data_IF_233930871450
#
_entry.id   IF_233930871450
#
_cell.length_a   1.000
_cell.length_b   1.000
_cell.length_c   1.000
_cell.angle_alpha   90.00
_cell.angle_beta   90.00
_cell.angle_gamma   90.00
#
_symmetry.space_group_name_H-M   'P 1'
#
loop_
_entity.id
_entity.type
_entity.pdbx_description
1 polymer ?
#
# COMPACT_ATOMS: atom_id res chain seq x y z
N UNK A 1 -32.65 -33.40 55.70
CA UNK A 1 -31.37 -33.28 54.93
C UNK A 1 -31.66 -32.12 54.04
N UNK A 2 -31.19 -30.69 54.38
CA UNK A 2 -31.06 -29.25 53.98
C UNK A 2 -29.78 -29.05 53.10
N UNK A 3 -29.61 -29.30 51.81
CA UNK A 3 -28.18 -28.81 51.67
C UNK A 3 -28.28 -27.12 51.32
N UNK A 4 -27.41 -26.37 52.05
CA UNK A 4 -26.88 -25.31 52.18
C UNK A 4 -26.10 -24.76 50.72
N UNK A 5 -26.33 -24.30 49.85
CA UNK A 5 -25.80 -23.24 48.98
C UNK A 5 -25.23 -22.23 49.22
N UNK A 6 -23.73 -22.08 49.18
CA UNK A 6 -23.20 -21.24 49.20
C UNK A 6 -23.39 -19.87 48.18
N UNK A 7 -23.79 -18.36 47.99
CA UNK A 7 -23.70 -17.74 46.89
C UNK A 7 -22.24 -17.48 46.85
N UNK A 8 -22.25 -17.69 44.93
CA UNK A 8 -20.52 -17.28 44.82
C UNK A 8 -20.28 -15.83 44.79
N UNK A 9 -19.41 -15.52 45.71
CA UNK A 9 -18.60 -14.09 45.84
C UNK A 9 -17.92 -13.65 44.57
N UNK A 10 -18.33 -13.40 43.65
CA UNK A 10 -17.78 -12.86 42.28
C UNK A 10 -16.93 -11.94 42.80
N UNK A 11 -15.54 -11.79 43.05
CA UNK A 11 -14.93 -10.62 43.87
C UNK A 11 -14.50 -9.43 42.68
N UNK A 12 -14.68 -8.25 43.13
CA UNK A 12 -14.97 -7.11 41.98
C UNK A 12 -13.40 -6.69 41.79
N UNK A 13 -12.67 -7.20 42.06
CA UNK A 13 -11.46 -7.28 41.27
C UNK A 13 -11.36 -7.87 40.00
N UNK A 14 -12.25 -9.26 39.74
CA UNK A 14 -12.28 -9.80 38.51
C UNK A 14 -13.40 -8.82 37.95
N UNK A 15 -13.73 -8.11 37.96
CA UNK A 15 -14.84 -7.54 37.37
C UNK A 15 -14.34 -5.63 36.68
N UNK A 16 -12.91 -5.52 36.92
CA UNK A 16 -12.67 -4.28 36.95
C UNK A 16 -11.06 -4.73 35.91
N UNK A 17 -10.96 -6.20 36.07
CA UNK A 17 -9.83 -6.59 35.17
C UNK A 17 -10.64 -6.96 33.95
N UNK A 18 -11.95 -7.51 33.82
CA UNK A 18 -12.30 -7.69 32.63
C UNK A 18 -13.20 -6.23 31.98
N UNK A 19 -13.50 -4.90 32.53
CA UNK A 19 -13.90 -3.81 32.08
C UNK A 19 -12.45 -3.30 31.30
N UNK A 20 -11.15 -3.48 32.18
CA UNK A 20 -9.83 -2.88 31.46
C UNK A 20 -9.22 -3.59 30.37
N UNK A 21 -9.61 -4.64 29.87
CA UNK A 21 -9.19 -5.82 28.73
C UNK A 21 -10.05 -5.64 27.67
N UNK A 22 -11.25 -4.81 28.07
CA UNK A 22 -12.54 -4.34 26.97
C UNK A 22 -12.11 -3.28 26.16
N UNK A 23 -11.30 -2.57 26.92
CA UNK A 23 -11.16 -0.74 26.95
C UNK A 23 -10.11 -0.81 25.90
N UNK A 24 -9.21 -1.77 26.48
CA UNK A 24 -7.31 -2.12 25.08
C UNK A 24 -8.01 -2.78 23.87
N UNK A 25 -9.45 -3.29 23.56
CA UNK A 25 -10.11 -3.34 22.85
C UNK A 25 -10.40 -2.50 20.91
N UNK A 26 -10.69 -1.59 21.80
CA UNK A 26 -10.95 0.18 21.48
C UNK A 26 -9.88 1.37 21.19
N UNK A 27 -8.25 0.42 20.97
CA UNK A 27 -7.76 1.76 20.17
C UNK A 27 -8.24 2.29 19.26
N UNK A 28 -8.46 3.54 18.64
CA UNK A 28 -8.97 4.19 17.71
C UNK A 28 -7.58 3.92 16.42
N UNK A 29 -8.17 3.38 15.80
CA UNK A 29 -6.24 3.26 14.67
C UNK A 29 -5.98 4.77 14.52
N UNK A 30 -4.67 5.10 14.59
CA UNK A 30 -4.59 6.46 14.35
C UNK A 30 -4.95 7.13 13.23
N UNK A 31 -5.74 8.15 12.75
CA UNK A 31 -6.58 8.64 12.15
C UNK A 31 -4.89 9.13 10.83
N UNK A 32 -5.39 8.56 9.73
CA UNK A 32 -4.14 8.95 8.83
C UNK A 32 -4.11 10.18 7.98
N UNK A 33 -4.28 11.56 9.21
CA UNK A 33 -4.26 12.39 8.53
C UNK A 33 -2.78 12.98 8.25
N UNK A 34 -2.57 13.70 6.96
CA UNK A 34 -1.27 13.84 6.80
C UNK A 34 -0.45 12.83 5.92
N UNK A 35 -0.86 11.57 6.14
CA UNK A 35 -0.14 10.83 5.32
C UNK A 35 -0.51 10.48 3.38
N UNK A 36 0.68 10.78 2.84
CA UNK A 36 0.62 10.44 1.41
C UNK A 36 0.81 9.02 1.36
N UNK A 37 -0.33 8.20 0.13
CA UNK A 37 -0.13 6.74 -0.17
C UNK A 37 0.17 6.87 -1.62
N UNK A 38 0.67 5.87 -1.76
CA UNK A 38 0.79 5.45 -3.26
C UNK A 38 0.75 4.20 -3.43
N UNK A 39 0.16 3.80 -4.85
CA UNK A 39 0.10 2.95 -6.46
C UNK A 39 0.84 2.52 -6.83
N UNK A 40 1.14 1.17 -7.43
CA UNK A 40 2.47 1.26 -9.01
C UNK A 40 1.15 1.72 -9.78
N UNK A 41 2.01 1.58 -11.32
CA UNK A 41 1.35 2.22 -12.19
C UNK A 41 0.40 0.27 -12.89
N UNK A 42 -1.09 0.94 -12.49
CA UNK A 42 -1.78 -0.70 -13.18
C UNK A 42 -2.23 0.05 -14.92
N UNK A 43 -2.39 -1.14 -16.26
CA UNK A 43 -2.87 -0.73 -17.26
C UNK A 43 -3.94 0.25 -16.89
N UNK A 44 -5.13 0.06 -16.44
CA UNK A 44 -6.53 0.82 -16.32
C UNK A 44 -5.64 2.37 -15.69
N UNK A 45 -4.98 2.61 -14.79
CA UNK A 45 -4.80 3.68 -14.29
C UNK A 45 -3.48 4.48 -13.64
N UNK A 46 -2.73 5.43 -14.24
CA UNK A 46 -1.62 5.40 -13.56
C UNK A 46 -1.44 5.93 -12.40
N UNK A 47 0.43 5.92 -12.61
CA UNK A 47 1.16 5.95 -11.00
C UNK A 47 0.10 7.40 -10.36
N UNK A 48 0.14 6.97 -9.25
CA UNK A 48 -0.53 8.40 -8.59
C UNK A 48 -0.29 8.71 -7.30
N UNK A 49 -0.57 9.65 -6.56
CA UNK A 49 -0.47 9.81 -4.89
C UNK A 49 -1.94 10.06 -4.36
N UNK A 50 -2.21 9.36 -3.12
CA UNK A 50 -3.47 9.76 -2.81
C UNK A 50 -3.00 10.38 -1.21
N UNK A 51 -3.27 11.73 -1.26
CA UNK A 51 -2.96 12.38 -0.05
C UNK A 51 -4.35 12.63 1.40
N UNK A 52 -4.17 12.44 1.93
CA UNK A 52 -5.53 12.21 3.36
C UNK A 52 -5.69 13.77 4.24
N UNK A 53 -6.66 14.38 3.92
CA UNK A 53 -6.67 15.33 4.67
C UNK A 53 -7.93 15.24 5.34
N UNK A 54 -8.06 16.02 6.65
CA UNK A 54 -9.90 15.68 7.51
C UNK A 54 -10.56 15.98 6.42
N UNK A 55 -10.80 16.81 5.61
CA UNK A 55 -12.07 16.71 4.75
C UNK A 55 -12.41 16.53 3.24
N UNK A 56 -10.86 16.63 3.24
CA UNK A 56 -10.61 15.88 1.54
C UNK A 56 -9.95 15.26 1.26
N UNK A 57 -9.43 14.76 0.02
CA UNK A 57 -8.73 13.54 -0.44
C UNK A 57 -8.40 14.74 -1.65
N UNK A 58 -6.94 14.61 -1.87
CA UNK A 58 -5.73 15.29 -2.73
C UNK A 58 -5.09 13.94 -3.83
N UNK A 59 -5.82 13.57 -4.97
CA UNK A 59 -4.76 13.03 -5.78
C UNK A 59 -4.04 13.66 -6.82
N UNK A 60 -2.84 12.74 -6.98
CA UNK A 60 -1.96 13.58 -7.41
C UNK A 60 -1.17 12.48 -8.60
N UNK A 61 -1.30 12.82 -9.59
CA UNK A 61 -0.52 11.98 -11.15
C UNK A 61 0.59 12.73 -10.88
N UNK A 62 1.60 11.68 -11.13
CA UNK A 62 3.13 12.19 -11.58
C UNK A 62 3.30 12.11 -12.65
N UNK A 63 3.48 12.85 -13.36
CA UNK A 63 4.20 13.03 -14.89
C UNK A 63 5.39 12.52 -15.51
N UNK A 64 5.55 11.71 -16.54
CA UNK A 64 6.39 10.78 -16.63
C UNK A 64 7.82 11.42 -17.09
N UNK A 65 7.50 13.13 -17.58
CA UNK A 65 8.80 13.51 -18.39
C UNK A 65 8.53 15.40 -18.00
N UNK A 66 8.06 15.82 -17.45
CA UNK A 66 7.89 17.74 -17.18
C UNK A 66 7.89 18.08 -15.66
N UNK A 67 8.66 19.41 -15.71
CA UNK A 67 9.41 20.00 -14.81
C UNK A 67 7.90 20.64 -13.72
N UNK A 68 6.75 20.13 -14.11
CA UNK A 68 5.44 20.39 -13.67
C UNK A 68 4.93 19.88 -12.39
N UNK A 69 4.51 19.96 -10.88
CA UNK A 69 3.83 19.77 -10.34
C UNK A 69 2.61 19.08 -10.55
N UNK A 70 2.58 17.54 -10.43
CA UNK A 70 1.85 16.61 -10.93
C UNK A 70 0.22 17.00 -10.88
N UNK A 71 -0.65 17.13 -11.73
CA UNK A 71 -2.03 17.31 -11.83
C UNK A 71 -2.96 16.73 -10.35
N UNK A 72 -3.06 18.02 -9.75
CA UNK A 72 -4.10 17.56 -7.97
C UNK A 72 -5.04 17.67 -8.85
N UNK A 73 -6.12 16.83 -8.06
CA UNK A 73 -7.76 16.44 -8.21
C UNK A 73 -7.72 16.72 -7.01
N UNK A 74 -8.61 17.75 -5.92
CA UNK A 74 -9.35 17.57 -4.98
C UNK A 74 -10.36 17.18 -5.16
N UNK A 75 -11.08 15.71 -4.08
CA UNK A 75 -11.98 15.22 -4.11
C UNK A 75 -12.67 16.02 -2.14
N UNK A 76 -13.95 16.10 -2.13
CA UNK A 76 -14.67 16.29 -0.89
C UNK A 76 -14.73 14.92 -0.11
N UNK A 77 -14.30 14.40 0.99
CA UNK A 77 -14.35 13.18 1.70
C UNK A 77 -15.24 13.41 2.51
N UNK A 78 -15.27 12.41 3.35
CA UNK A 78 -16.33 11.76 4.88
C UNK A 78 -15.47 10.37 4.89
N UNK A 79 -15.04 10.80 6.24
CA UNK A 79 -14.16 10.02 7.04
C UNK A 79 -15.22 8.98 8.64
N UNK A 80 -15.63 7.78 8.62
CA UNK A 80 -16.38 6.91 9.30
C UNK A 80 -15.64 5.59 9.53
N UNK A 81 -15.08 5.53 10.57
CA UNK A 81 -14.39 4.74 11.17
C UNK A 81 -13.02 3.99 10.23
N UNK A 82 -12.88 3.04 9.82
CA UNK A 82 -11.95 2.74 8.97
C UNK A 82 -12.06 3.06 7.70
N UNK A 83 -12.93 3.64 7.00
CA UNK A 83 -13.90 4.35 5.72
C UNK A 83 -14.02 5.57 5.53
N UNK A 84 -12.59 5.70 4.28
CA UNK A 84 -12.65 6.86 3.51
C UNK A 84 -13.73 7.15 2.63
N UNK A 85 -14.88 8.02 2.46
CA UNK A 85 -16.05 8.18 1.44
C UNK A 85 -15.64 8.95 0.37
N UNK A 86 -15.10 8.56 -0.41
CA UNK A 86 -14.91 9.99 -1.13
C UNK A 86 -16.12 10.62 -2.18
N UNK A 87 -16.15 12.02 -2.47
CA UNK A 87 -17.49 12.38 -2.80
C UNK A 87 -17.57 13.21 -4.13
N UNK A 88 -17.82 14.27 -3.90
CA UNK A 88 -17.78 15.20 -5.20
C UNK A 88 -16.09 15.46 -5.16
N UNK A 89 -15.93 15.71 -6.62
CA UNK A 89 -14.74 16.30 -7.28
C UNK A 89 -14.99 18.25 -6.50
N UNK A 90 -14.12 18.68 -5.89
CA UNK A 90 -13.96 20.34 -5.76
C UNK A 90 -13.42 20.91 -7.04
N UNK A 91 -14.78 21.81 -7.15
CA UNK A 91 -14.57 22.39 -8.60
C UNK A 91 -13.10 23.31 -8.28
N UNK A 92 -12.11 23.62 -8.88
CA UNK A 92 -11.28 24.96 -8.95
C UNK A 92 -12.17 25.84 -9.30
N UNK A 93 -12.26 26.91 -8.38
CA UNK A 93 -12.85 28.29 -8.69
C UNK A 93 -11.82 29.24 -10.04
N UNK A 94 -10.36 28.60 -9.96
CA UNK A 94 -9.33 29.37 -10.66
C UNK A 94 -9.78 28.84 -12.54
N UNK A 95 -10.29 29.73 -13.07
CA UNK A 95 -10.42 29.73 -14.37
C UNK A 95 -8.80 29.71 -14.79
N UNK A 96 -8.03 29.06 -15.16
CA UNK A 96 -6.88 28.91 -15.98
C UNK A 96 -6.92 28.96 -17.10
N UNK A 97 -6.63 30.19 -17.92
CA UNK A 97 -6.69 29.99 -19.62
C UNK A 97 -5.46 28.74 -19.79
N UNK A 98 -5.61 27.93 -20.07
CA UNK A 98 -4.59 27.08 -20.38
C UNK A 98 -5.80 25.54 -21.23
N UNK A 99 -4.45 24.53 -21.92
CA UNK A 99 -4.96 23.50 -22.01
C UNK A 99 -5.46 22.68 -20.91
N UNK A 100 -6.83 22.38 -21.19
CA UNK A 100 -7.59 21.25 -20.19
C UNK A 100 -7.09 19.91 -20.37
N UNK A 101 -5.97 19.58 -19.84
CA UNK A 101 -5.81 18.02 -19.26
C UNK A 101 -7.15 17.25 -18.89
N UNK A 102 -7.81 16.23 -20.20
CA UNK A 102 -8.76 15.82 -19.94
C UNK A 102 -8.39 14.53 -18.89
N UNK A 103 -8.96 15.27 -17.66
CA UNK A 103 -8.76 13.76 -16.51
C UNK A 103 -9.79 13.10 -16.12
N UNK A 104 -10.99 12.90 -16.98
CA UNK A 104 -12.43 13.11 -16.73
C UNK A 104 -12.13 10.83 -15.88
N UNK A 105 -11.56 10.19 -16.73
CA UNK A 105 -11.64 8.76 -16.35
C UNK A 105 -10.76 8.56 -15.30
N UNK A 106 -9.92 9.40 -14.57
CA UNK A 106 -9.51 9.26 -12.92
C UNK A 106 -10.51 9.84 -12.32
N UNK A 107 -11.27 11.18 -12.75
CA UNK A 107 -12.29 11.31 -11.70
C UNK A 107 -13.39 10.73 -11.47
N UNK A 108 -13.82 9.67 -12.60
CA UNK A 108 -14.67 9.50 -12.24
C UNK A 108 -14.66 7.91 -11.59
N UNK A 109 -13.41 7.50 -12.08
CA UNK A 109 -12.53 5.99 -11.05
C UNK A 109 -12.39 6.47 -9.43
N UNK A 110 -12.41 7.76 -9.12
CA UNK A 110 -12.55 8.50 -7.18
C UNK A 110 -13.87 8.69 -7.22
N UNK A 111 -14.67 9.22 -7.90
CA UNK A 111 -16.27 9.92 -7.53
C UNK A 111 -17.25 8.93 -6.81
N UNK A 112 -18.17 9.15 -5.69
CA UNK A 112 -18.54 8.42 -5.16
C UNK A 112 -17.88 6.81 -4.87
N UNK A 113 -16.51 6.73 -4.91
CA UNK A 113 -16.26 5.29 -4.31
C UNK A 113 -15.74 5.55 -2.78
N UNK A 114 -14.59 4.21 -2.34
CA UNK A 114 -14.40 4.82 -0.98
C UNK A 114 -13.04 3.51 -0.88
N UNK A 115 -12.32 4.27 0.16
CA UNK A 115 -10.86 3.49 0.96
C UNK A 115 -11.33 3.17 2.14
N UNK A 116 -10.73 1.61 2.01
CA UNK A 116 -10.65 1.01 3.72
C UNK A 116 -9.08 0.83 3.91
N UNK A 117 -9.24 1.47 5.43
CA UNK A 117 -8.22 1.52 5.75
C UNK A 117 -7.33 0.12 6.80
N UNK A 118 -7.00 -0.38 5.79
CA UNK A 118 -6.74 -1.81 6.69
C UNK A 118 -5.35 -1.48 7.43
N UNK A 119 -4.80 -0.72 7.37
CA UNK A 119 -3.64 -0.46 8.42
C UNK A 119 -3.29 0.69 8.38
N UNK A 120 -2.79 1.60 8.83
CA UNK A 120 -1.63 2.94 9.78
C UNK A 120 -0.68 3.24 8.10
N UNK A 121 -0.42 1.85 7.77
CA UNK A 121 0.82 1.91 5.84
C UNK A 121 -0.01 1.24 4.95
N UNK A 122 -1.78 1.06 4.75
CA UNK A 122 -2.30 0.23 3.58
C UNK A 122 -3.30 0.74 4.14
N UNK A 123 -4.04 1.67 2.60
CA UNK A 123 -5.33 1.96 1.71
C UNK A 123 -5.59 0.97 1.07
N UNK A 124 -6.90 0.14 0.93
CA UNK A 124 -7.33 -0.17 -0.17
C UNK A 124 -8.74 -0.08 -1.12
N UNK A 125 -8.65 0.57 -2.40
CA UNK A 125 -9.66 1.15 -3.26
C UNK A 125 -10.54 0.07 -3.15
N UNK A 126 -11.78 0.54 -2.58
CA UNK A 126 -12.35 -0.55 -2.09
C UNK A 126 -13.06 -1.44 -3.28
N UNK A 127 -13.78 -0.44 -4.11
CA UNK A 127 -14.39 -0.58 -5.71
C UNK A 127 -13.40 -1.59 -6.90
N UNK A 128 -11.83 -0.94 -6.30
CA UNK A 128 -11.11 -2.27 -7.80
C UNK A 128 -10.35 -2.85 -6.94
N UNK A 129 -10.08 -2.96 -5.40
CA UNK A 129 -9.61 -3.82 -4.73
C UNK A 129 -7.90 -3.33 -4.95
N UNK A 130 -7.66 -1.95 -5.21
CA UNK A 130 -6.38 -1.61 -5.40
C UNK A 130 -5.79 -1.51 -4.19
N UNK A 131 -4.54 -1.78 -3.94
CA UNK A 131 -3.56 -1.21 -2.36
C UNK A 131 -2.95 0.16 -2.97
N UNK A 132 -3.14 0.55 -1.80
CA UNK A 132 -2.16 2.05 -1.76
C UNK A 132 -1.21 1.86 -0.38
N UNK A 133 0.25 2.32 -0.46
CA UNK A 133 1.13 1.69 0.67
C UNK A 133 1.82 3.82 0.71
N UNK A 134 1.72 3.43 1.74
CA UNK A 134 2.44 5.14 2.85
C UNK A 134 3.70 5.17 2.04
N UNK A 135 3.78 6.04 1.24
CA UNK A 135 4.78 6.95 0.64
C UNK A 135 6.65 6.22 1.70
N UNK A 136 6.40 7.37 3.00
CA UNK A 136 7.35 6.81 3.68
C UNK A 136 8.19 5.60 3.85
N UNK A 137 6.62 4.47 3.95
CA UNK A 137 6.82 3.12 4.38
C UNK A 137 7.42 2.65 2.54
N UNK A 138 7.24 2.68 1.93
CA UNK A 138 7.79 2.39 0.43
C UNK A 138 9.65 2.90 0.29
N UNK A 139 9.25 4.28 0.54
CA UNK A 139 10.91 4.80 -0.08
C UNK A 139 11.56 3.92 1.48
N UNK A 140 11.48 4.03 2.52
CA UNK A 140 12.13 3.15 3.47
C UNK A 140 12.59 1.69 3.39
N UNK A 141 11.65 1.08 2.43
CA UNK A 141 11.64 -0.28 2.54
C UNK A 141 12.20 -0.44 0.87
N UNK A 142 12.35 0.03 0.54
CA UNK A 142 12.73 -0.37 -1.13
C UNK A 142 13.46 0.78 -1.63
N UNK A 143 13.91 1.71 -1.21
CA UNK A 143 14.28 3.11 -1.76
C UNK A 143 14.67 3.16 -2.93
N UNK A 144 15.88 3.15 -3.82
CA UNK A 144 16.43 2.71 -4.95
C UNK A 144 16.53 1.36 -5.40
N UNK A 145 16.21 0.40 -4.88
CA UNK A 145 16.66 -0.59 -4.75
C UNK A 145 15.87 -1.63 -5.97
N UNK A 146 16.07 -2.37 -7.04
CA UNK A 146 15.93 -3.20 -8.05
C UNK A 146 15.86 -4.45 -6.97
N UNK A 147 14.75 -5.31 -7.08
CA UNK A 147 14.06 -6.85 -6.35
C UNK A 147 14.50 -7.80 -7.10
N UNK A 148 15.04 -8.44 -6.97
CA UNK A 148 14.78 -10.12 -7.44
C UNK A 148 14.18 -11.35 -6.20
N UNK A 149 13.77 -12.05 -7.38
CA UNK A 149 13.54 -13.16 -6.49
C UNK A 149 14.17 -14.56 -7.12
N UNK A 150 15.27 -14.97 -6.76
CA UNK A 150 16.03 -15.96 -7.11
C UNK A 150 16.19 -17.65 -6.12
N UNK A 151 15.57 -18.37 -6.98
CA UNK A 151 15.05 -19.46 -6.44
C UNK A 151 13.90 -19.05 -5.53
N UNK A 152 13.34 -18.67 -5.21
CA UNK A 152 12.23 -17.71 -3.94
C UNK A 152 12.80 -16.99 -3.10
N UNK A 153 14.03 -16.87 -3.08
CA UNK A 153 14.66 -15.83 -2.11
C UNK A 153 14.72 -14.62 -2.51
N UNK A 154 14.67 -13.62 -1.47
CA UNK A 154 14.36 -11.83 -2.08
C UNK A 154 15.66 -11.33 -1.75
N UNK A 155 15.78 -10.49 -2.90
CA UNK A 155 16.87 -9.97 -2.48
C UNK A 155 17.28 -8.70 -3.46
N UNK A 156 17.53 -7.65 -2.51
CA UNK A 156 17.08 -6.04 -2.94
C UNK A 156 18.69 -5.04 -3.37
N UNK A 157 18.94 -4.34 -4.60
CA UNK A 157 19.71 -4.00 -4.35
C UNK A 157 20.37 -2.54 -5.13
N UNK A 158 21.00 -1.72 -5.50
CA UNK A 158 21.34 -0.70 -5.69
C UNK A 158 21.82 -0.73 -6.70
N UNK A 159 22.51 -1.95 -7.37
CA UNK A 159 23.89 -2.26 -7.91
C UNK A 159 23.18 -3.52 -8.56
N UNK A 160 22.81 -3.77 -9.87
CA UNK A 160 22.25 -5.22 -10.04
C UNK A 160 23.80 -6.31 -10.02
N UNK A 161 24.49 -5.64 -10.19
CA UNK A 161 26.39 -6.45 -10.71
C UNK A 161 26.43 -6.93 -8.86
N UNK A 162 26.05 -6.29 -7.88
CA UNK A 162 26.33 -6.66 -7.25
C UNK A 162 25.06 -7.87 -6.34
N UNK A 163 24.39 -8.17 -6.75
CA UNK A 163 23.75 -9.75 -6.79
C UNK A 163 23.79 -10.33 -7.90
N UNK A 164 23.72 -10.18 -9.04
CA UNK A 164 23.54 -10.87 -10.29
C UNK A 164 25.52 -11.16 -9.97
N UNK A 165 26.27 -10.66 -10.17
CA UNK A 165 27.82 -11.05 -10.19
C UNK A 165 28.39 -12.30 -9.24
N UNK A 166 28.22 -12.12 -7.80
CA UNK A 166 28.04 -13.33 -7.06
C UNK A 166 27.57 -14.84 -7.63
N UNK A 167 26.58 -14.53 -8.37
CA UNK A 167 25.72 -15.94 -8.93
C UNK A 167 26.28 -16.36 -10.33
N UNK A 168 26.22 -14.86 -11.13
CA UNK A 168 26.22 -15.31 -12.45
C UNK A 168 28.22 -16.08 -12.57
N UNK A 169 29.37 -15.36 -11.99
CA UNK A 169 31.08 -15.32 -11.82
C UNK A 169 31.28 -16.62 -11.27
N UNK A 170 30.36 -17.04 -10.46
CA UNK A 170 30.94 -18.25 -9.85
C UNK A 170 31.14 -19.55 -10.87
N UNK A 171 30.53 -19.67 -11.98
CA UNK A 171 30.56 -20.81 -13.19
C UNK A 171 29.22 -21.91 -11.98
N UNK A 172 28.74 -21.57 -10.94
CA UNK A 172 27.81 -22.85 -10.04
C UNK A 172 26.79 -22.69 -10.62
N UNK A 173 26.23 -21.42 -10.99
CA UNK A 173 24.08 -21.41 -10.72
C UNK A 173 24.15 -21.47 -12.29
N UNK A 174 23.12 -22.37 -12.94
CA UNK A 174 22.98 -22.30 -14.35
C UNK A 174 21.19 -21.54 -14.40
N UNK A 175 21.03 -20.39 -15.12
CA UNK A 175 19.83 -20.28 -15.27
C UNK A 175 19.29 -21.03 -15.86
N UNK A 176 17.81 -21.24 -15.44
CA UNK A 176 16.42 -22.14 -16.17
C UNK A 176 15.83 -21.58 -16.76
N UNK A 177 15.24 -19.85 -15.71
CA UNK A 177 14.10 -19.44 -16.30
C UNK A 177 14.24 -17.73 -15.76
N UNK A 178 14.38 -16.76 -16.80
CA UNK A 178 14.60 -15.53 -16.03
C UNK A 178 13.14 -14.31 -16.16
N UNK A 179 12.23 -14.08 -15.66
CA UNK A 179 10.70 -13.60 -16.05
C UNK A 179 10.79 -12.03 -15.29
N UNK A 180 10.57 -11.18 -15.57
CA UNK A 180 10.13 -9.73 -14.76
C UNK A 180 8.54 -9.66 -14.67
N UNK A 181 7.97 -9.78 -13.56
CA UNK A 181 6.97 -9.25 -12.84
C UNK A 181 6.50 -8.13 -12.84
N UNK A 182 5.87 -7.71 -13.27
CA UNK A 182 5.04 -6.26 -13.58
C UNK A 182 4.55 -6.22 -12.36
N UNK A 183 4.90 -4.55 -11.45
CA UNK A 183 4.02 -4.30 -10.27
C UNK A 183 2.77 -4.90 -10.19
N UNK A 184 1.98 -4.53 -11.16
CA UNK A 184 0.38 -5.40 -10.57
C UNK A 184 0.20 -6.46 -10.72
N UNK A 185 0.92 -7.62 -10.90
CA UNK A 185 1.22 -8.92 -10.43
C UNK A 185 1.80 -9.44 -9.37
N UNK A 186 3.32 -8.81 -9.26
CA UNK A 186 4.18 -8.73 -8.52
C UNK A 186 3.21 -8.44 -6.67
N UNK A 187 3.01 -7.23 -6.52
CA UNK A 187 2.16 -6.95 -5.62
C UNK A 187 0.95 -7.73 -4.89
N UNK A 188 0.87 -8.85 -5.59
CA UNK A 188 -0.58 -9.64 -5.31
C UNK A 188 0.28 -10.69 -4.67
N UNK A 189 1.38 -11.50 -5.02
CA UNK A 189 2.39 -12.53 -4.53
C UNK A 189 3.01 -11.85 -3.15
N UNK A 190 4.09 -10.67 -3.46
CA UNK A 190 4.66 -10.33 -2.59
C UNK A 190 4.50 -9.04 -1.99
N UNK A 191 3.25 -8.54 -1.77
CA UNK A 191 3.33 -7.27 -1.33
C UNK A 191 3.66 -5.89 -1.61
N UNK A 192 4.14 -5.24 -0.60
CA UNK A 192 5.19 -4.47 -0.26
C UNK A 192 6.00 -4.33 -1.27
N UNK A 193 7.07 -5.31 -1.07
CA UNK A 193 8.32 -6.24 -2.15
C UNK A 193 7.87 -5.95 -3.90
N UNK A 194 6.64 -6.26 -3.88
CA UNK A 194 6.01 -6.47 -5.35
C UNK A 194 5.87 -4.68 -5.76
N UNK A 195 6.24 -3.89 -5.13
CA UNK A 195 5.56 -2.65 -5.31
C UNK A 195 6.42 -1.98 -6.88
N UNK A 196 7.91 -2.20 -6.96
CA UNK A 196 8.48 -1.73 -8.08
C UNK A 196 8.28 -3.04 -9.13
N UNK A 197 8.13 -3.99 -9.15
CA UNK A 197 7.87 -5.20 -9.64
C UNK A 197 9.50 -6.02 -9.36
N UNK A 198 9.41 -7.30 -9.47
CA UNK A 198 10.35 -8.12 -9.74
C UNK A 198 11.13 -8.68 -10.79
N UNK A 199 12.04 -9.19 -10.41
CA UNK A 199 13.06 -9.92 -11.82
C UNK A 199 12.71 -11.25 -10.84
N UNK A 200 12.52 -11.95 -11.26
CA UNK A 200 12.48 -13.93 -11.12
C UNK A 200 13.46 -14.48 -11.72
N UNK A 201 14.47 -15.03 -11.21
CA UNK A 201 15.48 -15.38 -11.73
C UNK A 201 15.05 -17.30 -10.65
N UNK A 202 14.86 -18.06 -11.79
CA UNK A 202 14.93 -19.71 -11.22
C UNK A 202 16.53 -20.54 -12.08
N UNK A 203 16.99 -21.37 -11.01
CA UNK A 203 18.40 -21.90 -11.54
C UNK A 203 18.34 -23.04 -10.41
N UNK A 204 19.81 -23.96 -11.30
CA UNK A 204 20.22 -24.76 -10.72
C UNK A 204 21.57 -24.26 -9.86
N UNK A 205 22.22 -24.86 -9.00
CA UNK A 205 23.38 -24.73 -8.24
C UNK A 205 24.29 -26.20 -9.26
N UNK A 206 25.33 -25.93 -9.87
CA UNK A 206 26.15 -27.21 -10.64
C UNK A 206 26.64 -27.98 -9.08
N UNK A 207 26.73 -29.10 -9.42
CA UNK A 207 27.13 -29.77 -8.15
C UNK A 207 28.55 -29.69 -8.56
N UNK A 208 29.45 -29.44 -7.17
CA UNK A 208 31.39 -30.06 -7.41
C UNK A 208 31.27 -31.38 -7.81
N UNK A 209 32.03 -31.53 -8.28
CA UNK A 209 32.23 -33.01 -8.28
C UNK A 209 33.57 -33.39 -7.60
#
# INVERSE_FOLDING_TARGET
MLIETNPFMLSTKTFISIFFLSYFCFIPQPFPEGNTYITPSFKSIPKHSVDIQKNNIIITIFSKDMFYRGNEIKFKSKIKGDTIYILNKIKSSKKNDGIKINNEKLISFFTNTRFFIKSKNTLVHTESNRPYFNKKLVDSTLGNQTIYSINGKILMSTKDSSVLNPILNEKKFKIKNLEVIKPENAIKTYGLIGFKGIIKIKGKFKKCK
#
